data_IF_011096232441
#
_entry.id   IF_011096232441
#
_cell.length_a   1.000
_cell.length_b   1.000
_cell.length_c   1.000
_cell.angle_alpha   90.00
_cell.angle_beta   90.00
_cell.angle_gamma   90.00
#
_symmetry.space_group_name_H-M   'P 1'
#
loop_
_entity.id
_entity.type
_entity.pdbx_description
1 polymer ?
#
# COMPACT_ATOMS: atom_id res chain seq x y z
N UNK A 1 -12.04 4.64 16.03
CA UNK A 1 -13.01 4.96 15.23
C UNK A 1 -13.05 5.00 13.73
N UNK A 2 -12.63 3.62 13.13
CA UNK A 2 -13.94 2.80 12.79
C UNK A 2 -13.23 1.36 12.43
N UNK A 3 -13.86 0.52 13.21
CA UNK A 3 -13.64 -0.81 13.37
C UNK A 3 -14.91 -1.18 12.48
N UNK A 4 -15.17 -1.62 11.46
CA UNK A 4 -16.54 -2.05 11.22
C UNK A 4 -16.64 -3.49 11.78
N UNK A 5 -16.30 -3.99 13.06
CA UNK A 5 -17.38 -4.76 13.84
C UNK A 5 -18.49 -4.82 13.81
N UNK A 6 -19.24 -5.46 12.82
CA UNK A 6 -20.47 -5.88 12.83
C UNK A 6 -21.64 -4.85 11.84
N UNK A 7 -21.29 -4.22 11.05
CA UNK A 7 -22.07 -3.78 9.90
C UNK A 7 -22.39 -4.66 8.21
N UNK A 8 -23.09 -4.94 8.66
CA UNK A 8 -23.76 -5.72 7.75
C UNK A 8 -23.38 -5.77 5.89
N UNK A 9 -22.91 -6.34 4.58
CA UNK A 9 -21.77 -5.88 4.06
C UNK A 9 -23.19 -5.00 3.05
N UNK A 10 -24.24 -5.23 3.40
CA UNK A 10 -25.25 -4.69 2.40
C UNK A 10 -25.16 -2.95 2.35
N UNK A 11 -24.13 -2.68 3.85
CA UNK A 11 -24.22 -1.40 3.57
C UNK A 11 -22.65 -0.68 2.46
N UNK A 12 -22.04 -2.07 2.35
CA UNK A 12 -21.34 -1.61 1.22
C UNK A 12 -21.38 -1.52 -0.36
N UNK A 13 -23.12 -2.35 -0.42
CA UNK A 13 -23.32 -1.87 -1.47
C UNK A 13 -24.31 -0.16 -1.74
N UNK A 14 -24.37 0.17 -0.51
CA UNK A 14 -25.36 1.49 -0.81
C UNK A 14 -23.86 2.51 -1.39
N UNK A 15 -22.77 2.66 -1.72
CA UNK A 15 -21.57 3.29 -2.34
C UNK A 15 -21.83 2.99 -3.39
N UNK A 16 -22.38 2.10 -4.17
CA UNK A 16 -22.46 1.70 -5.67
C UNK A 16 -24.07 2.16 -6.12
N UNK A 17 -24.74 2.46 -5.15
CA UNK A 17 -25.53 3.44 -5.84
C UNK A 17 -25.77 4.19 -7.34
N UNK A 18 -24.37 5.09 -6.55
CA UNK A 18 -23.99 6.10 -7.32
C UNK A 18 -23.74 5.93 -8.95
N UNK A 19 -23.91 4.66 -8.84
CA UNK A 19 -23.06 3.81 -10.24
C UNK A 19 -24.08 3.52 -11.17
N UNK A 20 -25.07 2.82 -9.67
CA UNK A 20 -26.17 2.21 -10.71
C UNK A 20 -27.00 3.25 -11.17
N UNK A 21 -27.25 4.68 -10.78
CA UNK A 21 -28.10 5.36 -11.15
C UNK A 21 -27.53 6.35 -12.60
N UNK A 22 -25.82 6.12 -12.56
CA UNK A 22 -25.08 6.60 -13.70
C UNK A 22 -25.83 5.73 -14.98
N UNK A 23 -25.31 4.37 -14.70
CA UNK A 23 -25.60 3.23 -15.79
C UNK A 23 -27.34 3.23 -16.19
N UNK A 24 -27.95 3.17 -15.17
CA UNK A 24 -29.28 3.68 -15.67
C UNK A 24 -29.50 4.84 -16.57
N UNK A 25 -28.72 5.97 -16.06
CA UNK A 25 -29.01 7.20 -17.14
C UNK A 25 -28.41 7.02 -18.54
N UNK A 26 -27.47 6.25 -18.43
CA UNK A 26 -27.14 6.17 -19.89
C UNK A 26 -27.62 4.68 -20.66
N UNK A 27 -28.50 4.28 -19.86
CA UNK A 27 -28.98 2.91 -21.01
C UNK A 27 -29.75 3.46 -22.13
N UNK A 28 -30.50 4.71 -22.12
CA UNK A 28 -31.22 5.00 -23.22
C UNK A 28 -30.37 5.24 -24.69
N UNK A 29 -29.01 5.74 -24.36
CA UNK A 29 -27.38 6.22 -25.10
C UNK A 29 -26.98 4.75 -25.31
N UNK A 30 -26.85 3.92 -24.69
CA UNK A 30 -26.37 2.89 -24.71
C UNK A 30 -26.60 2.14 -26.06
N UNK A 31 -28.50 1.99 -25.65
CA UNK A 31 -28.70 1.12 -26.59
C UNK A 31 -29.41 1.81 -28.13
N UNK A 32 -29.03 2.54 -27.88
CA UNK A 32 -28.97 2.94 -29.80
C UNK A 32 -28.42 2.54 -30.43
N UNK A 33 -29.03 2.04 -31.97
CA UNK A 33 -28.64 1.72 -33.01
C UNK A 33 -27.27 2.50 -33.23
N UNK A 34 -26.17 2.22 -34.10
CA UNK A 34 -24.86 2.43 -34.45
C UNK A 34 -24.98 3.59 -34.73
N UNK A 35 -25.67 3.85 -36.33
CA UNK A 35 -26.22 5.59 -36.88
C UNK A 35 -26.67 6.39 -36.10
N UNK A 36 -27.92 5.70 -35.29
CA UNK A 36 -28.83 7.02 -34.52
C UNK A 36 -27.48 7.19 -33.26
N UNK A 37 -26.59 6.45 -32.63
CA UNK A 37 -25.88 6.88 -31.58
C UNK A 37 -24.40 7.79 -32.09
N UNK A 38 -24.14 7.55 -33.56
CA UNK A 38 -23.21 8.22 -34.46
C UNK A 38 -24.06 9.75 -34.67
N UNK A 39 -25.08 9.99 -34.47
CA UNK A 39 -26.00 11.33 -35.37
C UNK A 39 -25.77 11.92 -33.59
N UNK A 40 -25.95 11.38 -32.67
CA UNK A 40 -26.72 11.80 -31.31
C UNK A 40 -25.15 12.22 -30.86
N UNK A 41 -24.14 11.51 -30.94
CA UNK A 41 -22.58 12.10 -30.66
C UNK A 41 -22.40 13.12 -31.05
N UNK A 42 -22.39 13.20 -32.81
CA UNK A 42 -22.34 14.44 -33.62
C UNK A 42 -22.77 15.65 -33.16
N UNK A 43 -24.50 15.44 -32.89
CA UNK A 43 -24.97 16.81 -32.24
C UNK A 43 -24.28 17.27 -31.03
N UNK A 44 -24.41 16.57 -30.43
CA UNK A 44 -23.65 16.42 -29.03
C UNK A 44 -21.99 17.42 -29.17
N UNK A 45 -22.04 16.68 -30.16
CA UNK A 45 -20.20 18.07 -30.49
C UNK A 45 -20.10 19.34 -31.23
N UNK A 46 -21.67 18.90 -32.21
CA UNK A 46 -21.66 20.46 -33.00
C UNK A 46 -22.21 21.44 -32.43
N UNK A 47 -23.90 21.02 -31.78
CA UNK A 47 -24.95 22.24 -31.27
C UNK A 47 -24.55 22.14 -29.62
N UNK A 48 -23.14 21.48 -29.08
CA UNK A 48 -22.95 21.64 -27.98
C UNK A 48 -23.58 21.99 -26.77
N UNK A 49 -25.10 20.93 -26.99
CA UNK A 49 -25.67 20.74 -26.55
C UNK A 49 -26.04 19.16 -25.76
N UNK A 50 -26.39 19.55 -24.17
CA UNK A 50 -25.88 17.85 -24.27
C UNK A 50 -26.88 17.77 -22.67
N UNK A 51 -28.51 17.86 -22.67
CA UNK A 51 -29.23 17.81 -22.49
C UNK A 51 -29.64 16.32 -21.08
N UNK A 52 -29.07 15.07 -20.95
CA UNK A 52 -28.59 14.15 -20.76
C UNK A 52 -27.13 13.98 -19.48
N UNK A 53 -26.51 15.17 -20.19
CA UNK A 53 -24.95 15.34 -19.69
C UNK A 53 -25.48 16.44 -18.59
N UNK A 54 -26.06 17.15 -18.29
CA UNK A 54 -26.61 17.93 -17.12
C UNK A 54 -27.18 17.32 -15.99
N UNK A 55 -28.32 16.86 -15.94
CA UNK A 55 -28.46 15.53 -14.21
C UNK A 55 -27.35 14.49 -13.96
N UNK A 56 -26.38 13.94 -15.15
CA UNK A 56 -25.30 13.24 -14.59
C UNK A 56 -24.29 14.04 -13.87
N UNK A 57 -23.70 15.69 -14.54
CA UNK A 57 -22.59 16.02 -13.60
C UNK A 57 -23.20 16.35 -12.64
N UNK A 58 -25.07 17.27 -11.86
CA UNK A 58 -25.15 17.33 -10.57
C UNK A 58 -25.52 15.95 -9.94
N UNK A 59 -25.30 14.87 -10.40
CA UNK A 59 -25.21 13.79 -9.43
C UNK A 59 -23.75 13.35 -9.22
N UNK A 60 -22.98 13.64 -10.32
CA UNK A 60 -21.46 13.47 -10.36
C UNK A 60 -20.73 14.18 -8.96
N UNK A 61 -21.44 15.84 -9.13
CA UNK A 61 -20.40 16.89 -8.31
C UNK A 61 -21.04 16.44 -6.75
N UNK A 62 -22.22 16.14 -6.99
CA UNK A 62 -23.33 15.61 -5.62
C UNK A 62 -22.84 14.53 -4.65
N UNK A 63 -22.12 13.24 -5.71
CA UNK A 63 -21.73 12.30 -5.18
C UNK A 63 -20.19 12.65 -4.62
N UNK A 64 -19.29 13.50 -5.46
CA UNK A 64 -18.34 14.04 -4.83
C UNK A 64 -17.99 14.95 -3.87
N UNK A 65 -18.92 15.65 -3.40
CA UNK A 65 -19.18 16.38 -2.36
C UNK A 65 -19.38 15.76 -1.14
N UNK A 66 -20.71 14.46 -1.10
CA UNK A 66 -20.72 13.79 -0.54
C UNK A 66 -19.68 13.00 0.55
N UNK A 67 -18.53 12.36 -0.54
CA UNK A 67 -17.21 12.00 -0.26
C UNK A 67 -16.35 13.02 0.24
N UNK A 68 -16.29 13.79 -0.20
CA UNK A 68 -15.70 15.30 0.44
C UNK A 68 -16.17 15.33 2.05
N UNK A 69 -17.30 15.65 1.93
CA UNK A 69 -18.05 15.44 3.39
C UNK A 69 -17.72 14.15 4.86
N UNK A 70 -17.72 13.31 4.13
CA UNK A 70 -17.29 11.78 4.49
C UNK A 70 -15.91 12.11 5.04
N UNK A 71 -14.81 12.26 4.47
CA UNK A 71 -13.30 12.52 4.24
C UNK A 71 -13.14 13.17 5.47
N UNK A 72 -13.68 14.62 5.68
CA UNK A 72 -13.58 15.73 6.13
C UNK A 72 -14.25 15.75 7.55
N UNK A 73 -14.92 15.06 7.76
CA UNK A 73 -15.73 14.23 9.27
C UNK A 73 -14.82 13.22 9.95
N UNK A 74 -14.05 12.64 9.28
CA UNK A 74 -13.38 11.40 9.24
C UNK A 74 -12.26 11.85 9.98
N UNK A 75 -11.69 13.23 8.84
CA UNK A 75 -9.78 14.09 9.64
C UNK A 75 -10.48 14.18 10.59
N UNK A 76 -11.71 15.38 10.62
CA UNK A 76 -11.71 16.07 12.19
C UNK A 76 -11.98 14.92 13.46
N UNK A 77 -12.37 14.49 13.29
CA UNK A 77 -12.62 13.02 14.35
C UNK A 77 -11.60 12.65 14.67
N UNK A 78 -10.65 12.30 13.91
CA UNK A 78 -9.09 11.50 13.70
C UNK A 78 -8.46 12.71 14.62
N UNK A 79 -8.54 13.99 14.59
CA UNK A 79 -7.94 14.82 14.90
C UNK A 79 -8.34 15.58 16.11
N UNK A 80 -9.22 15.13 16.47
CA UNK A 80 -10.01 15.27 17.72
C UNK A 80 -9.63 14.41 18.90
N UNK A 81 -9.12 13.14 18.12
CA UNK A 81 -8.97 12.28 19.24
C UNK A 81 -7.01 11.99 19.50
N UNK A 82 -6.48 12.75 18.88
CA UNK A 82 -5.22 12.19 18.90
C UNK A 82 -4.33 13.74 18.91
N UNK A 83 -4.52 14.25 20.48
CA UNK A 83 -4.01 15.39 20.90
C UNK A 83 -2.28 15.47 21.34
N UNK A 84 -2.26 14.20 21.15
CA UNK A 84 -0.85 14.32 21.94
C UNK A 84 0.53 13.90 21.80
N UNK A 85 0.10 13.00 20.42
CA UNK A 85 1.67 12.56 19.64
C UNK A 85 1.72 13.18 18.14
N UNK A 86 3.32 13.46 18.22
CA UNK A 86 3.44 14.34 16.82
C UNK A 86 4.07 13.89 15.39
N UNK A 87 3.54 12.25 15.18
CA UNK A 87 4.22 11.60 13.99
C UNK A 87 3.03 10.85 13.80
N UNK A 88 1.06 11.08 13.78
CA UNK A 88 0.83 9.98 13.60
C UNK A 88 0.71 9.66 11.71
N UNK A 89 1.34 8.95 11.48
CA UNK A 89 0.71 8.53 9.63
C UNK A 89 -0.22 8.02 8.81
N UNK A 90 -1.05 8.29 10.29
CA UNK A 90 -2.85 8.09 9.56
C UNK A 90 -3.49 9.29 9.02
N UNK A 91 -3.00 10.68 10.00
CA UNK A 91 -3.39 11.64 9.67
C UNK A 91 -2.52 12.28 8.62
N UNK A 92 -1.84 12.08 8.40
CA UNK A 92 -1.19 12.39 7.32
C UNK A 92 -1.53 12.24 5.70
N UNK A 93 -2.23 10.85 5.94
CA UNK A 93 -2.33 9.85 4.83
C UNK A 93 -3.98 10.83 4.58
N UNK A 94 -4.64 11.16 5.55
CA UNK A 94 -6.34 11.41 5.47
C UNK A 94 -6.11 13.06 5.02
N UNK A 95 -5.60 13.75 5.53
CA UNK A 95 -5.22 14.85 4.89
C UNK A 95 -4.84 15.19 3.93
N UNK A 96 -3.89 13.91 3.15
CA UNK A 96 -3.57 13.82 1.31
C UNK A 96 -4.40 13.10 0.77
N UNK A 97 -5.80 12.26 1.09
CA UNK A 97 -6.74 11.93 0.58
C UNK A 97 -7.95 13.33 0.24
N UNK A 98 -8.07 13.59 1.55
CA UNK A 98 -8.82 15.38 1.10
C UNK A 98 -8.09 16.08 0.16
N UNK A 99 -6.79 16.47 0.14
CA UNK A 99 -6.30 17.16 -0.81
C UNK A 99 -6.26 16.92 -2.49
N UNK A 100 -5.99 15.36 -2.37
CA UNK A 100 -6.48 14.88 -3.85
C UNK A 100 -8.32 15.10 -3.89
N UNK A 101 -8.86 14.63 -3.52
CA UNK A 101 -10.44 15.20 -3.28
C UNK A 101 -10.81 16.08 -3.94
N UNK A 102 -10.18 17.36 -3.28
CA UNK A 102 -10.60 18.80 -2.98
C UNK A 102 -10.24 19.21 -4.38
N UNK A 103 -8.37 18.89 -4.55
CA UNK A 103 -7.93 19.21 -6.27
C UNK A 103 -9.05 18.56 -7.36
N UNK A 104 -9.36 17.32 -7.29
CA UNK A 104 -10.59 17.00 -8.43
C UNK A 104 -11.67 17.44 -8.17
N UNK A 105 -12.31 18.10 -6.87
CA UNK A 105 -13.54 18.27 -6.87
C UNK A 105 -13.16 20.43 -8.22
N UNK A 106 -12.54 20.72 -7.28
CA UNK A 106 -11.73 22.09 -8.31
C UNK A 106 -11.67 22.23 -9.83
N UNK A 107 -11.35 20.69 -10.48
CA UNK A 107 -10.94 20.56 -11.41
C UNK A 107 -12.20 20.14 -12.12
N UNK A 108 -13.48 19.41 -11.74
CA UNK A 108 -14.82 19.45 -11.88
C UNK A 108 -15.46 20.44 -11.75
N UNK A 109 -15.28 21.31 -10.72
CA UNK A 109 -16.17 22.44 -10.43
C UNK A 109 -15.84 23.79 -11.98
N UNK A 110 -14.13 23.88 -12.10
CA UNK A 110 -13.65 24.48 -13.06
C UNK A 110 -14.47 24.15 -14.67
N UNK A 111 -14.23 22.63 -14.81
CA UNK A 111 -14.75 21.99 -16.02
C UNK A 111 -16.71 22.33 -15.90
N UNK A 112 -17.35 22.46 -14.91
CA UNK A 112 -18.60 22.47 -15.38
C UNK A 112 -18.66 24.07 -15.28
N UNK A 113 -17.71 25.23 -14.09
CA UNK A 113 -17.89 26.68 -14.71
C UNK A 113 -17.50 26.70 -16.36
N UNK A 114 -16.78 26.82 -16.48
CA UNK A 114 -16.31 27.15 -18.08
C UNK A 114 -17.49 26.19 -19.35
N UNK A 115 -18.25 25.14 -19.03
CA UNK A 115 -18.81 24.73 -19.34
C UNK A 115 -20.20 25.34 -19.84
N UNK A 116 -20.56 26.31 -18.91
CA UNK A 116 -21.69 27.53 -18.59
C UNK A 116 -21.17 28.83 -18.83
N UNK A 117 -20.23 29.15 -19.01
CA UNK A 117 -19.67 30.52 -19.18
C UNK A 117 -18.66 30.46 -20.70
N UNK A 118 -17.86 30.03 -20.91
CA UNK A 118 -17.48 29.86 -22.53
C UNK A 118 -16.75 28.35 -22.69
N UNK A 119 -17.17 27.63 -23.43
CA UNK A 119 -16.80 26.20 -23.87
C UNK A 119 -16.02 26.02 -24.85
N UNK A 120 -15.74 26.83 -25.45
CA UNK A 120 -13.98 27.45 -26.14
C UNK A 120 -12.87 26.79 -25.30
N UNK A 121 -13.04 27.38 -23.95
CA UNK A 121 -11.38 26.76 -23.41
C UNK A 121 -11.66 25.86 -22.68
N UNK A 122 -12.97 24.62 -22.42
CA UNK A 122 -13.02 23.94 -22.25
C UNK A 122 -12.20 22.80 -22.92
N UNK A 123 -11.71 22.64 -24.07
CA UNK A 123 -10.83 22.06 -24.83
C UNK A 123 -9.69 21.81 -24.18
N UNK A 124 -9.46 23.23 -23.70
CA UNK A 124 -8.03 23.40 -23.91
C UNK A 124 -7.21 23.30 -22.00
N UNK A 125 -8.36 24.20 -21.27
CA UNK A 125 -8.08 24.14 -20.08
C UNK A 125 -8.05 22.72 -19.41
N UNK A 126 -9.33 22.00 -19.20
CA UNK A 126 -9.61 20.67 -18.95
C UNK A 126 -8.28 19.62 -18.99
N UNK A 127 -8.06 19.31 -20.11
CA UNK A 127 -6.58 18.45 -20.71
C UNK A 127 -5.21 18.71 -19.79
N UNK A 128 -5.02 20.26 -19.61
CA UNK A 128 -4.06 20.91 -19.01
C UNK A 128 -4.54 20.90 -17.35
N UNK A 129 -5.28 20.67 -16.94
CA UNK A 129 -5.55 20.66 -15.61
C UNK A 129 -5.54 19.49 -15.25
N UNK A 130 -6.26 18.21 -16.03
CA UNK A 130 -5.99 16.94 -15.63
C UNK A 130 -4.25 16.58 -15.70
N UNK A 131 -3.86 16.94 -17.04
CA UNK A 131 -2.64 16.67 -16.85
C UNK A 131 -1.61 17.12 -15.55
N UNK A 132 -1.75 18.47 -15.11
CA UNK A 132 -0.93 18.71 -13.91
C UNK A 132 -1.37 18.10 -13.23
N UNK A 133 -2.49 17.73 -12.84
CA UNK A 133 -3.01 16.95 -11.60
C UNK A 133 -2.27 15.46 -11.40
N UNK A 134 -2.27 14.97 -12.89
CA UNK A 134 -1.51 13.54 -12.96
C UNK A 134 -0.02 13.40 -12.96
N UNK A 135 0.20 14.48 -13.06
CA UNK A 135 1.64 14.93 -12.62
C UNK A 135 2.22 15.66 -11.25
N UNK A 136 1.48 15.91 -10.28
CA UNK A 136 1.07 16.15 -9.53
C UNK A 136 0.96 15.58 -8.10
N UNK A 137 0.27 14.30 -8.61
CA UNK A 137 -0.07 12.86 -7.89
C UNK A 137 1.01 11.96 -8.01
N UNK A 138 1.74 12.16 -9.52
CA UNK A 138 3.21 11.00 -9.63
C UNK A 138 4.41 11.72 -8.55
N UNK A 139 4.48 12.84 -8.93
CA UNK A 139 5.40 13.74 -8.43
C UNK A 139 5.01 13.56 -6.55
N UNK A 140 3.64 13.64 -6.09
CA UNK A 140 3.61 13.12 -4.59
C UNK A 140 4.07 11.95 -4.27
N UNK A 141 3.65 10.96 -5.26
CA UNK A 141 3.46 9.28 -4.77
C UNK A 141 4.93 8.98 -5.09
N UNK A 142 5.80 9.26 -5.61
CA UNK A 142 7.45 9.14 -5.07
C UNK A 142 8.38 9.92 -4.26
N UNK A 143 7.71 11.14 -4.01
CA UNK A 143 8.61 11.90 -2.89
C UNK A 143 7.85 11.70 -1.52
N UNK A 144 6.91 10.82 -1.26
CA UNK A 144 6.17 10.30 -0.19
C UNK A 144 5.58 8.88 -0.19
N UNK A 145 6.43 8.03 -0.34
CA UNK A 145 6.76 6.42 -0.49
C UNK A 145 6.06 5.75 0.70
N UNK A 146 5.98 6.08 1.79
CA UNK A 146 5.47 5.77 3.07
C UNK A 146 4.06 6.38 3.38
N UNK A 147 3.43 6.81 2.60
CA UNK A 147 1.91 7.05 2.33
C UNK A 147 1.36 5.26 1.73
N UNK A 148 1.90 4.89 0.46
CA UNK A 148 1.44 3.74 0.37
C UNK A 148 2.32 2.50 0.87
N UNK A 149 2.86 2.66 1.73
CA UNK A 149 4.01 1.45 2.43
C UNK A 149 2.81 0.62 3.27
N UNK A 150 2.51 1.02 3.73
CA UNK A 150 1.21 0.37 5.08
C UNK A 150 0.26 0.02 5.01
N UNK A 151 -0.44 -0.37 3.29
CA UNK A 151 -1.92 -1.08 2.74
C UNK A 151 -1.65 -2.69 3.44
N UNK A 152 -0.30 -2.78 3.20
CA UNK A 152 -0.04 -3.85 4.17
C UNK A 152 0.19 -4.89 5.09
N UNK A 153 0.40 -3.78 6.03
CA UNK A 153 0.69 -4.49 7.84
C UNK A 153 -0.71 -4.02 8.70
N UNK A 154 -2.24 -4.12 8.35
CA UNK A 154 -2.99 -4.13 9.13
C UNK A 154 -4.43 -4.89 9.02
N UNK A 155 -3.87 -5.59 7.93
CA UNK A 155 -4.72 -6.81 7.56
C UNK A 155 -4.39 -8.43 8.35
N UNK A 156 -3.18 -8.17 9.12
CA UNK A 156 -2.47 -9.59 9.90
C UNK A 156 -3.07 -9.30 11.10
N UNK A 157 -2.77 -8.14 11.58
CA UNK A 157 -3.45 -8.19 13.33
C UNK A 157 -4.63 -8.68 13.51
N UNK A 158 -5.67 -8.17 12.74
CA UNK A 158 -7.45 -8.21 13.14
C UNK A 158 -7.63 -9.60 12.55
N UNK A 159 -6.48 -10.64 11.55
CA UNK A 159 -6.43 -11.76 11.29
C UNK A 159 -6.29 -12.78 12.27
N UNK A 160 -5.59 -12.65 13.44
CA UNK A 160 -4.77 -13.59 14.20
C UNK A 160 -5.47 -13.73 15.95
N UNK A 161 -7.12 -13.05 15.61
CA UNK A 161 -7.31 -13.58 16.71
C UNK A 161 -8.62 -14.85 16.76
N UNK A 162 -8.26 -15.75 15.94
CA UNK A 162 -8.61 -17.03 15.50
C UNK A 162 -7.25 -18.25 15.79
N UNK A 163 -6.39 -17.66 16.09
CA UNK A 163 -5.09 -18.79 16.39
C UNK A 163 -5.24 -19.38 17.39
N UNK A 164 -6.23 -20.96 17.43
CA UNK A 164 -6.19 -21.67 18.61
C UNK A 164 -5.14 -22.35 19.55
N UNK A 165 -4.26 -22.01 18.63
CA UNK A 165 -2.45 -22.79 19.63
C UNK A 165 -2.43 -22.00 20.88
N UNK A 166 -2.64 -23.07 22.03
CA UNK A 166 -1.88 -22.37 23.03
C UNK A 166 -0.94 -21.55 23.45
N UNK A 167 -0.46 -21.11 24.73
CA UNK A 167 0.72 -20.27 24.83
C UNK A 167 1.82 -21.24 24.95
N UNK A 168 1.96 -22.79 25.09
CA UNK A 168 2.75 -23.43 25.27
C UNK A 168 3.06 -24.01 24.07
N UNK A 169 2.38 -24.49 23.12
CA UNK A 169 2.11 -24.90 21.97
C UNK A 169 2.92 -23.89 21.12
N UNK A 170 3.32 -22.45 21.25
CA UNK A 170 3.53 -21.32 20.55
C UNK A 170 4.88 -21.61 20.80
N UNK A 171 5.23 -21.90 22.09
CA UNK A 171 7.10 -21.66 22.95
C UNK A 171 7.34 -23.10 22.33
N UNK A 172 6.21 -23.99 21.97
CA UNK A 172 7.16 -25.52 21.33
C UNK A 172 7.95 -25.18 19.94
N UNK A 173 6.77 -24.70 19.42
CA UNK A 173 7.24 -23.99 18.17
C UNK A 173 8.31 -23.21 17.80
N UNK A 174 8.32 -22.49 18.39
CA UNK A 174 9.32 -21.56 18.82
C UNK A 174 10.72 -22.11 19.12
N UNK A 175 10.84 -22.62 19.70
CA UNK A 175 11.86 -23.50 20.17
C UNK A 175 12.17 -24.57 18.95
N UNK A 176 11.38 -24.83 18.37
CA UNK A 176 11.52 -25.62 16.95
C UNK A 176 12.38 -25.01 15.75
N UNK A 177 11.86 -23.76 15.82
CA UNK A 177 12.01 -22.84 14.76
C UNK A 177 13.20 -22.38 15.07
N UNK A 178 13.39 -21.83 16.06
CA UNK A 178 15.24 -21.11 17.26
C UNK A 178 16.40 -22.93 16.39
N UNK A 179 15.67 -23.56 16.89
CA UNK A 179 16.84 -25.28 16.37
C UNK A 179 17.12 -25.44 15.06
N UNK A 180 15.86 -25.03 14.64
CA UNK A 180 16.23 -25.08 12.71
C UNK A 180 17.20 -24.13 12.29
N UNK A 181 17.04 -22.65 12.98
CA UNK A 181 17.78 -21.70 12.05
C UNK A 181 19.58 -21.78 12.71
N UNK A 182 19.03 -22.22 13.91
CA UNK A 182 20.80 -22.70 14.48
C UNK A 182 21.36 -23.34 14.49
N UNK A 183 20.90 -24.70 14.43
CA UNK A 183 21.78 -26.28 13.70
C UNK A 183 21.89 -26.40 12.65
N UNK A 184 20.51 -26.13 11.57
CA UNK A 184 20.55 -26.46 10.20
C UNK A 184 20.94 -25.52 9.27
N UNK A 185 21.31 -23.86 9.78
CA UNK A 185 21.63 -22.60 9.15
C UNK A 185 20.20 -23.02 7.80
N UNK A 186 19.01 -23.01 8.01
CA UNK A 186 18.50 -23.05 7.20
C UNK A 186 18.29 -21.91 6.54
N UNK A 187 18.65 -20.50 7.14
CA UNK A 187 18.68 -19.24 6.57
C UNK A 187 19.81 -19.17 4.94
N UNK A 188 20.95 -20.16 5.17
CA UNK A 188 21.57 -19.95 3.99
C UNK A 188 20.80 -20.25 3.12
N UNK A 189 19.92 -20.83 2.78
CA UNK A 189 19.03 -20.88 1.79
C UNK A 189 18.03 -19.97 0.79
N UNK A 190 18.79 -19.42 -0.02
CA UNK A 190 18.48 -18.35 -1.05
C UNK A 190 17.16 -18.62 -0.68
N UNK A 191 16.23 -19.63 -1.54
CA UNK A 191 15.03 -19.96 -1.94
C UNK A 191 14.09 -19.91 -0.42
N UNK A 192 15.08 -19.70 0.61
CA UNK A 192 13.89 -20.10 1.92
C UNK A 192 12.58 -19.01 2.09
N UNK A 193 11.43 -19.69 2.00
CA UNK A 193 10.24 -19.09 1.98
C UNK A 193 9.43 -19.54 3.21
N UNK A 194 8.17 -18.40 4.20
CA UNK A 194 7.91 -18.61 5.36
C UNK A 194 6.70 -20.18 5.09
N UNK A 195 6.23 -20.17 3.88
CA UNK A 195 5.64 -21.73 3.11
C UNK A 195 6.62 -22.75 3.94
N UNK A 196 7.46 -22.84 2.99
CA UNK A 196 8.95 -23.82 2.86
C UNK A 196 9.15 -24.56 4.74
N UNK A 197 9.48 -23.05 5.29
CA UNK A 197 9.70 -22.93 6.81
C UNK A 197 8.67 -23.99 8.22
N UNK A 198 7.55 -22.87 7.29
CA UNK A 198 6.23 -23.75 8.35
C UNK A 198 5.69 -25.29 8.15
N UNK A 199 6.21 -25.58 6.51
CA UNK A 199 5.93 -27.10 6.23
C UNK A 199 7.19 -27.75 7.01
N UNK A 200 8.22 -27.68 7.54
CA UNK A 200 9.74 -28.25 7.84
C UNK A 200 8.87 -27.98 9.62
N UNK A 201 8.64 -27.13 9.86
CA UNK A 201 7.95 -27.25 11.25
C UNK A 201 6.12 -27.70 11.33
N UNK A 202 5.86 -28.38 10.62
CA UNK A 202 4.28 -28.83 10.72
C UNK A 202 3.37 -27.99 11.32
N UNK A 203 3.27 -26.55 10.78
CA UNK A 203 2.10 -26.08 10.93
C UNK A 203 1.75 -25.15 9.75
N UNK A 204 0.72 -24.52 9.79
CA UNK A 204 0.50 -23.52 8.97
C UNK A 204 1.44 -22.22 9.03
N UNK A 205 1.69 -21.81 7.50
CA UNK A 205 2.14 -20.59 7.36
C UNK A 205 2.05 -19.33 8.24
N UNK A 206 0.31 -19.46 8.07
CA UNK A 206 -0.67 -18.30 8.93
C UNK A 206 -0.48 -18.34 10.29
N UNK A 207 -0.25 -18.91 10.98
CA UNK A 207 0.42 -19.75 12.77
C UNK A 207 1.81 -19.30 12.65
N UNK A 208 2.98 -20.02 11.95
CA UNK A 208 4.30 -19.54 11.72
C UNK A 208 4.55 -18.25 11.68
N UNK A 209 3.83 -17.48 10.66
CA UNK A 209 4.14 -15.40 10.37
C UNK A 209 3.18 -15.05 11.53
N UNK A 210 2.29 -15.47 13.18
CA UNK A 210 1.70 -15.39 13.81
C UNK A 210 2.73 -15.23 14.92
N UNK A 211 3.35 -16.49 15.34
CA UNK A 211 4.63 -16.59 16.46
C UNK A 211 5.88 -15.81 16.16
N UNK A 212 6.06 -15.82 14.48
CA UNK A 212 7.34 -14.97 14.60
C UNK A 212 6.98 -13.69 15.40
N UNK A 213 5.64 -12.73 14.45
CA UNK A 213 5.26 -11.58 15.06
C UNK A 213 5.53 -11.31 16.31
N UNK A 214 4.35 -12.41 17.24
CA UNK A 214 4.57 -12.17 18.95
C UNK A 214 5.44 -12.23 19.41
N UNK A 215 6.47 -13.34 18.99
CA UNK A 215 7.59 -14.02 20.03
C UNK A 215 9.20 -13.32 19.39
N UNK A 216 8.79 -12.38 18.95
CA UNK A 216 10.00 -11.73 18.19
C UNK A 216 10.12 -10.34 17.37
N UNK A 217 8.75 -9.86 17.40
CA UNK A 217 8.80 -8.32 17.17
C UNK A 217 9.31 -8.46 15.71
N UNK A 218 8.72 -9.25 14.97
CA UNK A 218 9.77 -9.51 13.56
C UNK A 218 8.87 -9.84 12.71
N UNK A 219 9.13 -9.53 11.47
CA UNK A 219 8.57 -10.48 10.28
C UNK A 219 9.40 -11.40 9.28
N UNK A 220 9.10 -12.45 9.25
CA UNK A 220 9.71 -13.33 8.52
C UNK A 220 11.05 -13.00 7.93
N UNK A 221 10.85 -12.41 6.89
CA UNK A 221 12.04 -11.86 6.28
C UNK A 221 13.37 -11.18 6.94
N UNK A 222 12.89 -10.14 8.32
CA UNK A 222 13.78 -9.50 9.45
C UNK A 222 14.28 -10.75 10.00
N UNK A 223 13.52 -11.68 10.47
CA UNK A 223 14.16 -12.48 10.94
C UNK A 223 14.89 -13.41 10.78
N UNK A 224 14.75 -13.64 9.62
CA UNK A 224 15.47 -14.85 8.64
C UNK A 224 16.83 -13.60 8.36
N UNK A 225 16.80 -12.76 7.77
CA UNK A 225 18.19 -11.88 7.66
C UNK A 225 18.67 -11.11 8.68
N UNK A 226 18.37 -11.05 10.01
CA UNK A 226 19.20 -10.75 11.14
C UNK A 226 19.84 -12.20 11.29
N UNK A 227 19.62 -13.68 11.14
CA UNK A 227 20.49 -14.72 11.26
C UNK A 227 21.48 -14.32 9.52
N UNK A 228 21.00 -13.97 8.91
CA UNK A 228 21.95 -13.97 7.74
C UNK A 228 23.14 -13.24 8.09
N UNK A 229 22.90 -11.73 8.73
CA UNK A 229 23.53 -10.46 8.78
C UNK A 229 24.42 -10.92 10.22
N UNK A 230 23.93 -11.68 11.07
CA UNK A 230 24.85 -12.38 12.28
C UNK A 230 25.97 -13.57 11.57
N UNK A 231 25.31 -14.43 10.25
CA UNK A 231 26.27 -15.47 10.12
C UNK A 231 27.67 -14.17 8.78
N UNK A 232 27.29 -13.80 8.66
CA UNK A 232 28.11 -12.56 7.38
C UNK A 232 28.96 -11.92 8.50
N UNK A 233 28.87 -11.28 9.45
CA UNK A 233 29.68 -10.75 10.58
C UNK A 233 30.53 -11.98 10.86
N UNK A 234 30.17 -13.14 11.20
CA UNK A 234 31.47 -14.20 11.77
C UNK A 234 32.44 -14.39 10.13
N UNK A 235 31.84 -14.23 9.07
CA UNK A 235 32.68 -14.72 7.77
C UNK A 235 33.62 -13.27 7.68
N UNK A 236 33.47 -12.25 7.45
CA UNK A 236 34.34 -11.36 7.51
C UNK A 236 35.08 -11.32 8.82
N UNK A 237 35.42 -11.67 9.58
CA UNK A 237 36.32 -11.34 11.15
C UNK A 237 37.19 -13.01 10.77
N UNK A 238 37.01 -13.70 10.12
CA UNK A 238 37.35 -15.17 9.75
C UNK A 238 38.44 -15.15 8.84
N UNK A 239 39.95 -15.41 9.73
CA UNK A 239 41.12 -15.29 9.08
C UNK A 239 41.10 -16.12 7.67
N UNK A 240 40.25 -17.18 7.90
CA UNK A 240 40.34 -18.08 6.59
C UNK A 240 39.66 -17.76 5.76
N UNK A 241 38.95 -16.46 5.70
CA UNK A 241 37.62 -16.12 4.78
C UNK A 241 38.64 -14.31 4.29
N UNK A 242 39.26 -14.10 4.35
CA UNK A 242 39.80 -12.57 4.10
C UNK A 242 39.87 -12.34 2.66
N UNK A 243 39.92 -14.18 2.08
CA UNK A 243 39.98 -13.61 0.40
C UNK A 243 38.67 -13.60 -0.17
N UNK A 244 37.75 -13.89 0.48
CA UNK A 244 36.58 -13.76 -0.20
C UNK A 244 36.11 -12.45 -0.03
N UNK A 245 35.36 -12.03 -1.42
CA UNK A 245 34.51 -10.51 -1.55
C UNK A 245 33.19 -10.85 -0.99
N UNK A 246 32.94 -9.43 -0.71
CA UNK A 246 31.95 -9.28 0.02
C UNK A 246 30.57 -9.74 -0.75
N UNK A 247 30.68 -10.17 -2.31
CA UNK A 247 29.64 -10.62 -2.81
C UNK A 247 29.50 -12.24 -2.66
N UNK A 248 30.70 -12.55 -2.36
CA UNK A 248 30.45 -14.15 -2.28
C UNK A 248 30.23 -14.22 -0.89
N UNK A 249 30.50 -14.06 0.17
CA UNK A 249 30.09 -13.71 1.54
C UNK A 249 28.48 -13.56 1.53
N UNK A 250 28.42 -12.61 1.11
CA UNK A 250 26.64 -12.36 0.44
C UNK A 250 25.67 -13.50 0.15
N UNK A 251 26.26 -14.18 -0.93
CA UNK A 251 25.79 -15.85 -1.40
C UNK A 251 25.62 -16.65 -0.28
N UNK A 252 26.51 -16.66 0.65
CA UNK A 252 27.30 -17.96 1.13
C UNK A 252 26.23 -17.64 2.57
N UNK A 253 25.89 -16.42 2.42
CA UNK A 253 24.51 -16.48 4.12
C UNK A 253 23.22 -16.30 2.79
N UNK A 254 23.08 -16.61 1.52
CA UNK A 254 21.94 -16.74 0.80
C UNK A 254 21.23 -15.41 0.97
N UNK A 255 22.07 -14.24 0.84
CA UNK A 255 21.42 -13.06 -0.06
C UNK A 255 21.21 -13.79 -1.91
N UNK A 256 20.40 -13.31 -2.61
CA UNK A 256 20.18 -13.55 -3.88
C UNK A 256 20.81 -11.89 -4.37
N UNK A 257 20.82 -11.10 -3.99
CA UNK A 257 21.75 -9.85 -4.69
C UNK A 257 22.25 -9.05 -3.27
N UNK A 258 23.70 -8.19 -4.40
CA UNK A 258 24.59 -7.31 -3.50
C UNK A 258 23.50 -6.28 -2.98
N UNK A 259 22.44 -5.57 -3.77
CA UNK A 259 21.71 -4.65 -2.89
C UNK A 259 20.72 -4.93 -1.54
N UNK A 260 20.46 -6.38 -2.18
CA UNK A 260 19.64 -6.62 -0.36
C UNK A 260 19.98 -6.98 0.52
N UNK A 261 21.71 -7.55 0.21
CA UNK A 261 22.28 -7.82 1.55
C UNK A 261 22.91 -6.53 2.13
N UNK A 262 23.19 -5.42 1.20
CA UNK A 262 23.50 -3.77 1.45
C UNK A 262 22.73 -3.25 2.51
N UNK A 263 21.13 -3.28 2.02
CA UNK A 263 20.19 -2.96 2.45
C UNK A 263 19.67 -3.36 4.21
N UNK A 264 20.04 -4.39 4.20
CA UNK A 264 19.93 -5.82 5.31
C UNK A 264 20.73 -5.46 6.39
N UNK A 265 22.16 -5.41 6.19
CA UNK A 265 23.14 -4.99 6.86
C UNK A 265 23.04 -3.90 7.43
N UNK A 266 23.12 -2.37 6.37
CA UNK A 266 22.71 -1.18 7.23
C UNK A 266 21.48 -1.40 8.23
N UNK A 267 20.69 -1.84 7.70
CA UNK A 267 18.75 -1.64 8.71
C UNK A 267 19.57 -2.37 9.64
N UNK A 268 20.34 -3.50 10.16
CA UNK A 268 20.69 -3.95 11.10
C UNK A 268 21.83 -3.43 12.11
N UNK A 269 23.19 -3.26 11.39
CA UNK A 269 24.15 -2.59 12.10
C UNK A 269 24.09 -1.23 11.67
N UNK A 270 23.44 -0.48 11.53
CA UNK A 270 23.55 0.81 11.23
C UNK A 270 24.60 1.41 10.18
N UNK A 271 25.17 0.30 9.65
CA UNK A 271 26.57 0.60 8.54
C UNK A 271 26.17 0.14 7.55
N UNK A 272 26.78 0.52 6.16
CA UNK A 272 27.11 -0.37 5.27
C UNK A 272 27.91 -1.40 5.58
N UNK A 273 28.35 -2.64 5.14
CA UNK A 273 29.54 -3.88 5.01
C UNK A 273 30.71 -3.27 4.91
N UNK A 274 31.24 -1.98 4.18
CA UNK A 274 32.66 -1.45 4.20
C UNK A 274 32.81 -0.66 5.28
N UNK A 275 31.83 0.00 5.72
CA UNK A 275 32.31 0.88 6.81
C UNK A 275 32.36 0.32 7.92
N UNK A 276 31.46 -1.12 8.51
CA UNK A 276 31.89 -2.25 9.00
C UNK A 276 33.11 -2.76 9.27
N UNK A 277 33.61 -3.16 8.01
CA UNK A 277 34.92 -3.54 8.08
C UNK A 277 36.11 -3.11 8.85
N UNK A 278 35.69 -1.56 8.49
CA UNK A 278 36.70 -0.59 8.01
C UNK A 278 36.88 0.08 9.62
N UNK A 279 35.54 -0.44 10.44
CA UNK A 279 35.51 0.63 12.04
C UNK A 279 36.18 -0.60 12.57
N UNK A 280 36.26 -2.16 12.15
CA UNK A 280 36.55 -3.09 13.42
C UNK A 280 38.04 -3.70 12.86
N UNK A 281 38.57 -3.03 11.89
CA UNK A 281 40.18 -3.42 11.59
C UNK A 281 40.65 -4.26 10.88
N UNK A 282 39.99 -3.61 9.32
CA UNK A 282 40.18 -4.12 8.08
C UNK A 282 41.08 -3.43 6.71
#
# INVERSE_FOLDING_TARGET
ILQPKNRPKIWRAVHFIPVIIFIYLLWPMLNMRGETKAMYLMNIFEDRYMPALNPLAMVRIGHLAVYLAICFIVYRSARKSHKTDSNDTHETRLAWVIRILSGSAFIWGTYTFLYFYDQNWLNIAAPIAITLALYGIGFYAVRFPELFRDVQLKSTSAKYEYSKLSGEEKSRIKERLLKILQRDKLFKNPDLKLQLLAQRLDVSAQNLSQIINEQFNQNFSELINSYRIEEAKKLLFNEKHKHLTLVAIANDVGFNSKSSFNSAFKRITRQTPSEFIKANGL
#
